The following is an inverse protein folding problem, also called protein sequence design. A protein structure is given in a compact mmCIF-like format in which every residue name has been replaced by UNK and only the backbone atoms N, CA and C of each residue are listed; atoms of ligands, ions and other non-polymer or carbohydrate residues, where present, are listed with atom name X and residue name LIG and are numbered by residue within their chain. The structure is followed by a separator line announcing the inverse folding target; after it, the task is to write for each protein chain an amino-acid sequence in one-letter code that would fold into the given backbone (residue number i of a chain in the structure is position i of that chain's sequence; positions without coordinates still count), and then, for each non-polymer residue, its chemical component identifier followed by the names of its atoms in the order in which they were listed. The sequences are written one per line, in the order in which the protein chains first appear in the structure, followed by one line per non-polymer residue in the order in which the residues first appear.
data_IF_879935948562
#
_entry.id   IF_879935948562
#
_cell.length_a   1.000
_cell.length_b   1.000
_cell.length_c   1.000
_cell.angle_alpha   90.00
_cell.angle_beta   90.00
_cell.angle_gamma   90.00
#
_symmetry.space_group_name_H-M   'P 1'
#
loop_
_entity.id
_entity.type
_entity.pdbx_description
1 polymer ?
#
# COMPACT_ATOMS: atom_id res chain seq x y z
N UNK A 1 1.77 5.60 -1.50
CA UNK A 1 3.02 7.33 -1.86
C UNK A 1 2.15 7.76 -2.88
N UNK A 2 1.40 7.56 -3.91
CA UNK A 2 0.87 8.21 -4.95
C UNK A 2 -0.56 8.79 -4.67
N UNK A 3 -1.60 8.04 -3.49
CA UNK A 3 -2.52 8.15 -2.77
C UNK A 3 -2.42 9.22 -1.71
N UNK A 4 -0.89 9.20 -1.24
CA UNK A 4 -0.41 10.26 -0.15
C UNK A 4 0.23 11.58 -1.05
N UNK A 5 0.93 11.97 -1.73
CA UNK A 5 0.65 12.73 -2.79
C UNK A 5 -0.13 13.66 -3.40
N UNK A 6 -1.62 13.00 -3.81
CA UNK A 6 -2.67 13.47 -3.78
C UNK A 6 -2.98 14.38 -2.51
N UNK A 7 -3.73 13.50 -1.42
CA UNK A 7 -4.12 13.75 -0.38
C UNK A 7 -3.31 15.29 0.17
N UNK A 8 -2.09 14.91 -0.15
CA UNK A 8 -0.49 15.75 0.69
C UNK A 8 -1.07 17.58 -0.23
N UNK A 9 -1.83 17.34 -1.24
CA UNK A 9 -1.51 17.86 -2.57
C UNK A 9 -2.96 19.20 -1.77
N UNK A 10 -2.24 20.30 -1.77
CA UNK A 10 -3.11 21.70 -1.20
C UNK A 10 -4.14 22.10 -2.17
N UNK A 11 -3.40 22.36 -3.51
CA UNK A 11 -4.32 23.31 -4.35
C UNK A 11 -5.73 22.10 -4.70
N UNK A 12 -5.39 21.12 -4.77
CA UNK A 12 -6.48 20.01 -5.23
C UNK A 12 -7.38 19.59 -3.79
N UNK A 13 -6.69 19.09 -2.99
CA UNK A 13 -7.57 19.22 -1.89
C UNK A 13 -7.77 19.75 -0.43
N UNK A 14 -6.68 20.12 0.00
CA UNK A 14 -7.33 21.29 1.19
C UNK A 14 -8.05 22.05 0.98
N UNK A 15 -8.29 22.46 -0.48
CA UNK A 15 -8.92 23.69 -1.02
C UNK A 15 -10.09 23.64 -0.70
N UNK A 16 -10.35 22.44 -1.67
CA UNK A 16 -11.87 22.48 -2.48
C UNK A 16 -12.61 20.98 -1.80
N UNK A 17 -11.80 20.32 -0.03
CA UNK A 17 -12.19 19.20 0.60
C UNK A 17 -12.01 20.01 1.99
N UNK A 18 -12.88 20.85 2.69
CA UNK A 18 -12.69 21.02 4.05
C UNK A 18 -12.41 20.05 5.17
N UNK A 19 -13.24 18.68 4.86
CA UNK A 19 -12.84 17.61 5.38
C UNK A 19 -12.22 16.88 5.25
N UNK A 20 -10.62 16.35 5.48
CA UNK A 20 -10.29 15.38 4.54
C UNK A 20 -10.03 14.03 5.40
N UNK A 21 -9.20 13.39 5.44
CA UNK A 21 -8.79 11.72 6.41
C UNK A 21 -7.75 10.70 5.58
N UNK A 22 -7.37 10.46 6.42
CA UNK A 22 -6.16 9.33 6.34
C UNK A 22 -6.51 8.59 6.79
N UNK A 23 -7.29 6.99 6.77
CA UNK A 23 -7.51 6.04 7.97
C UNK A 23 -6.98 4.80 7.19
N UNK A 24 -5.98 4.34 7.81
CA UNK A 24 -5.31 3.09 7.48
C UNK A 24 -5.94 2.01 7.84
N UNK A 25 -6.86 0.61 7.42
CA UNK A 25 -7.30 -0.30 7.69
C UNK A 25 -6.52 -0.94 7.85
N UNK A 26 -6.77 -1.12 9.38
CA UNK A 26 -5.77 -2.69 9.64
C UNK A 26 -5.95 -3.72 10.13
N UNK A 27 -6.06 -4.84 9.71
CA UNK A 27 -6.48 -6.64 9.56
C UNK A 27 -7.48 -6.87 10.89
N UNK A 28 -6.51 -6.49 11.87
CA UNK A 28 -7.38 -6.47 12.91
C UNK A 28 -8.76 -6.04 13.27
N UNK A 29 -8.87 -5.26 12.32
CA UNK A 29 -10.03 -4.20 12.16
C UNK A 29 -10.77 -3.61 13.44
N UNK A 30 -10.26 -2.44 14.03
CA UNK A 30 -10.75 -2.28 15.10
C UNK A 30 -12.08 -1.22 15.08
N UNK A 31 -12.86 -1.54 14.86
CA UNK A 31 -14.23 -0.38 14.20
C UNK A 31 -13.85 0.54 14.88
N UNK A 32 -14.45 0.60 16.64
CA UNK A 32 -14.70 1.76 17.41
C UNK A 32 -13.23 3.07 17.19
N UNK A 33 -12.35 2.19 17.15
CA UNK A 33 -11.11 3.47 17.00
C UNK A 33 -11.02 3.73 15.87
N UNK A 34 -10.99 2.70 14.53
CA UNK A 34 -11.24 3.44 13.26
C UNK A 34 -12.70 4.55 13.23
N UNK A 35 -13.55 4.45 13.55
CA UNK A 35 -14.52 5.74 13.78
C UNK A 35 -14.01 6.80 14.60
N UNK A 36 -13.71 6.44 15.54
CA UNK A 36 -12.80 7.76 16.41
C UNK A 36 -12.11 8.04 15.74
N UNK A 37 -10.81 7.85 14.85
CA UNK A 37 -9.77 8.36 14.11
C UNK A 37 -10.44 9.36 12.89
N UNK A 38 -11.37 8.73 12.39
CA UNK A 38 -12.04 9.40 11.17
C UNK A 38 -12.94 10.63 11.66
N UNK A 39 -13.81 10.61 12.89
CA UNK A 39 -13.88 11.67 13.75
C UNK A 39 -13.39 12.55 13.80
N UNK A 40 -11.91 12.50 14.48
CA UNK A 40 -10.41 13.27 14.79
C UNK A 40 -10.29 13.86 13.53
N UNK A 41 -10.19 13.03 12.29
CA UNK A 41 -9.21 13.65 11.34
C UNK A 41 -10.40 14.53 10.65
N UNK A 42 -11.94 13.95 10.38
CA UNK A 42 -12.63 15.20 9.30
C UNK A 42 -13.18 16.35 9.98
N UNK A 43 -13.49 15.86 11.46
CA UNK A 43 -14.06 16.78 12.13
C UNK A 43 -13.31 17.66 13.05
N UNK A 44 -12.36 17.22 13.65
CA UNK A 44 -11.30 17.73 14.55
C UNK A 44 -11.45 17.14 15.81
N UNK A 45 -10.22 17.28 16.97
CA UNK A 45 -10.60 16.44 17.93
C UNK A 45 -11.13 17.01 18.87
N UNK A 46 -11.86 18.34 18.82
CA UNK A 46 -12.69 18.94 19.72
C UNK A 46 -14.24 18.06 19.90
N UNK A 47 -14.37 18.07 18.23
CA UNK A 47 -15.65 17.11 18.00
C UNK A 47 -15.47 16.19 18.27
N UNK A 48 -14.46 15.46 18.55
CA UNK A 48 -14.22 13.82 19.09
C UNK A 48 -14.60 14.07 21.06
N UNK A 49 -13.86 14.77 21.64
CA UNK A 49 -13.73 14.94 22.51
C UNK A 49 -14.99 15.51 23.20
N UNK A 50 -16.12 16.44 22.44
CA UNK A 50 -17.23 16.47 23.01
C UNK A 50 -18.36 15.13 23.08
N UNK A 51 -17.74 15.10 21.98
CA UNK A 51 -19.09 13.09 21.71
C UNK A 51 -18.68 12.59 22.68
N UNK A 52 -17.38 12.03 22.97
CA UNK A 52 -16.92 10.98 24.38
C UNK A 52 -17.58 11.63 25.76
N UNK A 53 -17.52 13.09 26.03
CA UNK A 53 -18.03 13.62 27.40
C UNK A 53 -19.30 13.23 27.31
N UNK A 54 -20.49 13.64 25.95
CA UNK A 54 -21.73 13.47 26.02
C UNK A 54 -21.66 12.15 26.13
N UNK A 55 -21.10 10.83 25.75
CA UNK A 55 -21.08 9.38 26.48
C UNK A 55 -20.53 8.93 27.43
N UNK A 56 -19.99 9.85 28.39
CA UNK A 56 -19.19 9.54 30.12
C UNK A 56 -20.23 8.98 30.98
N UNK A 57 -22.02 9.31 30.79
CA UNK A 57 -22.39 9.03 31.12
C UNK A 57 -23.34 7.38 30.51
N UNK A 58 -22.84 6.57 29.48
CA UNK A 58 -23.21 5.54 29.31
C UNK A 58 -21.61 4.18 29.40
N UNK A 59 -22.49 3.17 29.87
CA UNK A 59 -21.09 2.19 30.54
C UNK A 59 -20.30 1.57 29.32
N UNK A 60 -20.26 1.81 27.82
CA UNK A 60 -19.72 1.53 26.88
C UNK A 60 -19.77 2.37 25.91
N UNK A 61 -18.53 2.99 24.70
CA UNK A 61 -18.69 3.17 23.85
C UNK A 61 -19.06 2.44 22.56
N UNK A 62 -20.08 2.35 21.73
CA UNK A 62 -20.93 1.12 20.58
C UNK A 62 -20.30 2.30 19.48
N UNK A 63 -20.27 1.51 18.57
CA UNK A 63 -20.19 1.89 17.01
C UNK A 63 -21.56 2.53 16.19
N UNK A 64 -22.83 2.14 16.92
CA UNK A 64 -23.59 3.23 16.65
C UNK A 64 -23.89 4.49 17.14
N UNK A 65 -22.81 4.95 18.09
CA UNK A 65 -22.97 6.35 18.59
C UNK A 65 -22.08 6.96 18.15
N UNK A 66 -20.69 6.10 17.24
CA UNK A 66 -19.88 7.25 16.72
C UNK A 66 -20.71 7.55 14.99
N UNK A 67 -21.16 5.95 14.67
CA UNK A 67 -21.67 6.10 13.29
C UNK A 67 -23.10 7.12 13.02
N UNK A 68 -23.64 7.05 13.64
CA UNK A 68 -24.83 8.76 13.72
C UNK A 68 -24.24 9.51 14.22
N UNK A 69 -23.05 10.27 14.88
CA UNK A 69 -22.46 11.45 14.74
C UNK A 69 -22.18 11.57 13.25
N UNK A 70 -21.05 10.76 12.96
CA UNK A 70 -20.30 10.71 12.35
C UNK A 70 -21.07 11.39 10.95
N UNK A 71 -22.09 10.57 10.43
CA UNK A 71 -23.33 10.66 9.13
C UNK A 71 -24.07 11.72 9.63
N UNK A 72 -24.71 12.21 10.80
CA UNK A 72 -25.26 13.75 10.54
C UNK A 72 -23.78 15.23 10.35
N UNK A 73 -22.89 14.96 10.93
CA UNK A 73 -21.84 15.78 10.74
C UNK A 73 -21.41 16.34 9.34
N UNK A 74 -21.01 14.79 8.64
CA UNK A 74 -21.02 14.70 7.32
C UNK A 74 -21.97 14.84 6.01
N UNK A 75 -23.23 14.94 6.24
CA UNK A 75 -24.30 14.91 5.84
C UNK A 75 -24.46 16.24 4.52
N UNK A 76 -23.94 17.84 5.34
CA UNK A 76 -24.13 18.79 4.30
C UNK A 76 -22.70 19.06 4.22
N UNK A 77 -21.47 17.94 4.34
CA UNK A 77 -20.05 18.55 4.49
C UNK A 77 -19.56 18.01 2.91
N UNK A 78 -18.53 18.44 2.54
CA UNK A 78 -17.71 17.77 1.36
C UNK A 78 -16.51 17.27 2.17
N UNK A 79 -16.37 16.36 1.48
CA UNK A 79 -15.08 15.45 2.60
C UNK A 79 -14.28 14.57 1.12
N UNK A 80 -12.63 14.24 1.62
CA UNK A 80 -12.29 13.90 0.80
C UNK A 80 -11.34 12.64 1.78
N UNK A 81 -11.71 11.44 1.24
CA UNK A 81 -11.28 10.30 2.35
C UNK A 81 -10.46 9.10 1.63
N UNK A 82 -8.99 8.99 2.16
CA UNK A 82 -8.50 7.58 1.78
C UNK A 82 -8.72 6.50 2.61
N UNK A 83 -8.87 5.65 2.23
CA UNK A 83 -9.10 4.09 2.91
C UNK A 83 -7.36 3.60 2.72
N UNK A 84 -6.46 3.52 3.34
CA UNK A 84 -5.41 2.96 2.56
C UNK A 84 -5.25 1.52 3.52
N UNK A 85 -4.55 0.58 2.19
CA UNK A 85 -4.36 -0.94 2.86
C UNK A 85 -5.85 -1.61 2.77
N UNK A 86 -6.99 -1.01 2.27
CA UNK A 86 -8.18 -2.19 2.46
C UNK A 86 -7.71 -3.58 2.03
N UNK A 87 -7.86 -4.91 2.84
CA UNK A 87 -7.94 -6.12 2.28
C UNK A 87 -8.82 -6.94 1.99
N UNK A 88 -10.10 -6.56 2.54
CA UNK A 88 -11.45 -7.41 2.22
C UNK A 88 -12.67 -6.43 2.14
N UNK A 89 -13.66 -7.24 1.33
CA UNK A 89 -14.84 -6.28 0.67
C UNK A 89 -15.70 -6.26 2.04
N UNK A 90 -15.69 -7.54 3.04
CA UNK A 90 -16.48 -6.73 3.74
C UNK A 90 -16.40 -6.07 4.76
N UNK A 91 -15.41 -5.58 4.88
CA UNK A 91 -14.74 -4.19 5.92
C UNK A 91 -15.10 -3.35 4.99
N UNK A 92 -14.86 -3.03 3.80
CA UNK A 92 -15.47 -1.69 2.92
C UNK A 92 -16.94 -1.45 3.19
N UNK A 93 -17.69 -2.75 2.94
CA UNK A 93 -19.30 -2.85 3.16
C UNK A 93 -19.48 -2.40 4.68
N UNK A 94 -19.22 -2.88 5.20
CA UNK A 94 -19.37 -2.38 6.83
C UNK A 94 -18.74 -0.54 6.99
N UNK A 95 -17.71 -0.29 6.55
CA UNK A 95 -17.30 1.07 6.61
C UNK A 95 -18.49 2.14 5.63
N UNK A 96 -18.38 1.23 4.16
CA UNK A 96 -19.56 2.27 3.89
C UNK A 96 -21.18 2.73 3.87
N UNK A 97 -21.67 1.50 4.77
CA UNK A 97 -22.64 1.72 5.59
C UNK A 97 -22.51 2.33 6.97
N UNK A 98 -21.68 2.62 7.70
CA UNK A 98 -21.82 2.93 9.15
C UNK A 98 -21.19 4.84 8.88
N UNK A 99 -20.50 4.72 7.75
CA UNK A 99 -19.29 6.06 8.36
C UNK A 99 -19.25 7.24 7.14
N UNK A 100 -20.41 7.06 6.22
CA UNK A 100 -20.72 7.67 5.30
C UNK A 100 -21.93 7.94 4.86
N UNK A 101 -22.82 8.80 4.86
CA UNK A 101 -23.84 9.74 4.34
C UNK A 101 -24.30 9.11 2.96
N UNK A 102 -25.49 8.11 2.75
CA UNK A 102 -25.96 7.82 1.28
C UNK A 102 -25.95 8.52 0.21
N UNK A 103 -26.86 10.16 0.67
CA UNK A 103 -27.61 11.30 -0.12
C UNK A 103 -26.72 12.42 0.29
N UNK A 104 -25.09 12.45 0.23
CA UNK A 104 -24.57 13.29 -0.09
C UNK A 104 -24.06 13.74 -1.46
N UNK A 105 -24.80 14.84 -1.65
CA UNK A 105 -24.47 15.43 -2.63
C UNK A 105 -23.35 16.56 -3.05
N UNK A 106 -22.56 16.67 -2.11
CA UNK A 106 -21.63 17.90 -1.89
C UNK A 106 -20.04 17.53 -2.99
N UNK A 107 -20.16 16.32 -3.51
CA UNK A 107 -19.20 15.87 -4.50
C UNK A 107 -18.16 15.16 -3.34
N UNK A 108 -18.39 14.49 -2.43
CA UNK A 108 -17.33 13.99 -1.84
C UNK A 108 -17.10 12.50 -1.99
N UNK A 109 -15.32 12.57 -2.11
CA UNK A 109 -14.72 11.59 -2.48
C UNK A 109 -13.73 10.08 -1.95
N UNK A 110 -13.86 9.26 -1.76
CA UNK A 110 -13.67 8.02 -1.20
C UNK A 110 -12.41 7.65 -2.08
N UNK A 111 -11.04 7.20 -1.98
CA UNK A 111 -9.97 6.94 -2.65
C UNK A 111 -9.96 5.58 -1.75
N UNK A 112 -9.63 4.20 -2.12
CA UNK A 112 -9.50 3.50 -1.55
C UNK A 112 -8.19 2.82 -2.14
N UNK A 113 -7.16 2.12 -1.42
CA UNK A 113 -5.73 1.83 -1.82
C UNK A 113 -5.74 -0.11 -1.41
N UNK A 114 -5.86 -0.75 -2.23
CA UNK A 114 -5.80 -2.12 -2.03
C UNK A 114 -4.87 -2.66 -2.96
N UNK A 115 -4.52 -4.14 -2.17
CA UNK A 115 -3.98 -4.86 -3.54
C UNK A 115 -4.67 -5.95 -4.22
N UNK A 116 -6.17 -6.22 -3.81
CA UNK A 116 -7.06 -7.09 -4.05
C UNK A 116 -7.61 -6.54 -6.03
N UNK A 117 -7.70 -6.89 -6.75
CA UNK A 117 -8.19 -5.81 -8.27
C UNK A 117 -10.05 -5.88 -7.92
N UNK A 118 -9.84 -7.68 -7.85
CA UNK A 118 -11.34 -8.15 -7.97
C UNK A 118 -12.36 -6.94 -6.37
N UNK A 119 -11.70 -6.31 -5.32
CA UNK A 119 -11.82 -6.19 -4.24
C UNK A 119 -12.23 -4.46 -5.01
N UNK A 120 -11.02 -4.11 -5.72
CA UNK A 120 -11.20 -2.57 -6.23
C UNK A 120 -12.43 -2.34 -7.24
N UNK A 121 -12.89 -3.52 -7.99
CA UNK A 121 -13.83 -3.65 -9.04
C UNK A 121 -15.08 -3.84 -8.53
N UNK A 122 -14.82 -4.04 -7.39
CA UNK A 122 -16.26 -4.15 -6.43
C UNK A 122 -16.68 -3.26 -5.90
N UNK A 123 -15.51 -2.55 -5.48
CA UNK A 123 -16.04 -1.09 -4.62
C UNK A 123 -15.93 -0.12 -5.42
N UNK A 124 -15.48 0.26 -6.57
CA UNK A 124 -15.82 1.40 -7.80
C UNK A 124 -16.26 0.87 -8.92
N UNK A 125 -16.89 1.74 -10.03
CA UNK A 125 -17.26 1.56 -11.17
C UNK A 125 -15.59 1.40 -12.00
N UNK A 126 -15.69 0.21 -12.96
CA UNK A 126 -14.36 0.04 -13.82
C UNK A 126 -13.50 1.23 -14.37
N UNK A 127 -14.48 2.60 -14.38
CA UNK A 127 -13.69 3.67 -15.06
C UNK A 127 -13.19 4.64 -13.89
N UNK A 128 -13.02 4.08 -12.46
CA UNK A 128 -12.44 4.77 -11.18
C UNK A 128 -11.40 4.01 -10.84
N UNK A 129 -10.95 2.83 -11.63
CA UNK A 129 -10.42 1.82 -11.05
C UNK A 129 -8.76 2.67 -11.86
N UNK A 130 -7.77 2.78 -10.67
CA UNK A 130 -6.19 3.31 -10.73
C UNK A 130 -5.41 1.78 -10.98
N UNK A 131 -5.00 1.05 -11.81
CA UNK A 131 -4.31 0.14 -11.61
C UNK A 131 -2.85 0.37 -11.57
N UNK A 132 -1.96 0.51 -10.50
CA UNK A 132 -0.88 0.81 -10.19
C UNK A 132 0.15 0.21 -11.02
N UNK A 133 0.85 0.74 -12.34
CA UNK A 133 2.17 0.15 -12.71
C UNK A 133 3.08 0.10 -12.43
N UNK A 134 4.05 -1.16 -12.85
CA UNK A 134 5.96 -1.07 -12.35
C UNK A 134 6.50 0.66 -12.88
N UNK A 135 7.23 0.59 -12.26
CA UNK A 135 8.56 1.93 -12.76
C UNK A 135 8.83 1.69 -14.07
N UNK A 136 9.00 2.54 -15.03
CA UNK A 136 9.61 2.37 -16.30
C UNK A 136 10.85 2.38 -15.92
N UNK A 137 11.74 1.67 -17.14
CA UNK A 137 13.56 1.03 -16.58
C UNK A 137 14.18 2.54 -16.48
N UNK A 138 13.85 3.58 -16.71
CA UNK A 138 14.47 5.05 -16.75
C UNK A 138 14.35 5.42 -15.37
N UNK A 139 13.39 5.55 -14.99
CA UNK A 139 13.13 5.76 -13.21
C UNK A 139 12.80 4.99 -12.42
N UNK A 140 13.62 3.73 -12.34
CA UNK A 140 13.31 2.65 -11.76
C UNK A 140 15.44 2.73 -11.37
N UNK A 141 15.91 2.96 -12.83
CA UNK A 141 17.19 3.18 -12.43
C UNK A 141 17.43 4.57 -11.79
N UNK A 142 16.97 5.38 -12.29
CA UNK A 142 16.61 6.50 -11.23
C UNK A 142 16.86 6.92 -10.57
N UNK A 143 15.93 6.13 -9.46
CA UNK A 143 15.35 5.95 -8.41
C UNK A 143 16.62 5.42 -7.64
N UNK A 144 17.16 4.34 -8.10
CA UNK A 144 18.03 3.22 -7.48
C UNK A 144 19.51 4.31 -7.43
N UNK A 145 20.12 4.68 -8.93
CA UNK A 145 20.85 5.87 -8.23
C UNK A 145 20.61 6.66 -7.60
N UNK A 146 19.44 7.75 -7.28
CA UNK A 146 19.22 8.41 -6.37
C UNK A 146 20.00 7.72 -4.39
N UNK A 147 18.92 6.80 -4.88
CA UNK A 147 19.22 5.63 -3.45
C UNK A 147 20.68 5.58 -3.22
N UNK A 148 21.42 5.48 -3.96
CA UNK A 148 22.61 4.69 -3.65
C UNK A 148 23.90 6.03 -3.47
N UNK A 149 23.27 7.35 -3.98
CA UNK A 149 24.19 8.40 -3.59
C UNK A 149 24.99 8.36 -5.23
N UNK A 150 23.94 8.16 -6.36
CA UNK A 150 25.23 8.24 -7.59
C UNK A 150 23.95 8.75 -8.19
N UNK A 151 24.87 8.87 -9.59
CA UNK A 151 23.93 9.75 -10.68
C UNK A 151 24.55 9.09 -12.21
N UNK A 152 23.61 9.19 -13.51
CA UNK A 152 23.75 9.21 -14.37
C UNK A 152 25.48 8.89 -15.40
N UNK A 153 26.34 10.23 -14.99
CA UNK A 153 27.26 10.31 -15.06
C UNK A 153 28.58 9.15 -14.95
N UNK A 154 27.93 8.78 -13.15
CA UNK A 154 29.09 7.71 -12.39
C UNK A 154 28.24 5.98 -13.26
N UNK A 155 27.37 6.09 -14.09
CA UNK A 155 26.82 5.21 -14.11
C UNK A 155 27.35 5.06 -15.58
N UNK A 156 27.59 5.43 -16.42
CA UNK A 156 27.82 5.91 -17.98
C UNK A 156 29.63 5.39 -17.97
N UNK A 157 30.34 6.11 -16.46
CA UNK A 157 32.03 5.90 -17.26
C UNK A 157 32.42 5.16 -16.26
N UNK A 158 31.38 4.04 -16.11
CA UNK A 158 31.84 2.79 -15.03
C UNK A 158 30.52 1.36 -15.61
N UNK A 159 31.22 0.91 -17.05
CA UNK A 159 30.49 -0.52 -17.50
C UNK A 159 29.88 -1.42 -16.65
N UNK A 160 31.06 -1.76 -15.30
CA UNK A 160 30.52 -2.63 -14.27
C UNK A 160 29.15 -1.90 -13.70
N UNK A 161 29.22 -0.85 -13.19
CA UNK A 161 27.68 -0.36 -12.21
C UNK A 161 26.92 -0.09 -13.12
N UNK A 162 27.00 0.04 -14.78
CA UNK A 162 25.90 0.13 -15.84
C UNK A 162 25.11 -1.55 -15.54
N UNK A 163 26.05 -2.33 -15.86
CA UNK A 163 25.34 -3.72 -16.01
C UNK A 163 25.00 -4.10 -14.93
N UNK A 164 25.76 -3.85 -13.43
CA UNK A 164 24.87 -4.09 -12.23
C UNK A 164 23.76 -3.42 -12.10
N UNK A 165 23.20 -2.13 -12.15
CA UNK A 165 22.46 -1.30 -12.04
C UNK A 165 21.37 -2.12 -12.80
N UNK A 166 21.57 -2.38 -14.27
CA UNK A 166 20.30 -3.03 -15.05
C UNK A 166 19.71 -4.43 -14.48
N UNK A 167 20.86 -5.24 -13.56
CA UNK A 167 20.55 -6.10 -13.32
C UNK A 167 19.86 -6.04 -11.92
N UNK A 168 20.19 -4.89 -10.96
CA UNK A 168 19.41 -5.26 -9.64
C UNK A 168 18.08 -4.96 -9.98
N UNK A 169 17.89 -3.55 -11.24
CA UNK A 169 16.83 -2.84 -11.31
C UNK A 169 15.58 -4.39 -11.61
N UNK A 170 16.20 -5.02 -12.87
CA UNK A 170 15.47 -6.46 -13.16
C UNK A 170 14.97 -6.98 -12.20
N UNK A 171 16.11 -7.18 -11.09
CA UNK A 171 15.81 -8.52 -9.56
C UNK A 171 14.50 -7.58 -9.16
N UNK A 172 14.62 -6.86 -8.91
CA UNK A 172 13.50 -6.05 -8.13
C UNK A 172 12.39 -6.10 -8.59
N UNK A 173 11.88 -6.55 -9.92
CA UNK A 173 10.61 -6.34 -10.97
C UNK A 173 10.46 -5.06 -11.12
N UNK A 174 11.32 -3.83 -10.94
CA UNK A 174 11.06 -2.39 -10.89
C UNK A 174 9.85 -2.15 -10.22
N UNK A 175 9.81 -2.64 -8.49
CA UNK A 175 9.08 -2.18 -7.65
C UNK A 175 9.56 -1.15 -6.91
N UNK A 176 9.16 0.29 -6.74
CA UNK A 176 9.73 1.32 -5.83
C UNK A 176 10.44 0.64 -4.77
N UNK A 177 9.60 0.04 -3.55
CA UNK A 177 9.64 -0.63 -2.63
C UNK A 177 11.13 -1.46 -2.63
N UNK A 178 11.43 -2.31 -3.53
CA UNK A 178 12.22 -3.13 -3.67
C UNK A 178 14.03 -2.71 -4.14
N UNK A 179 13.49 -1.54 -5.15
CA UNK A 179 14.96 -0.64 -5.36
C UNK A 179 14.95 0.08 -4.30
N UNK A 180 14.48 0.71 -3.43
CA UNK A 180 14.67 1.52 -2.17
C UNK A 180 15.21 0.62 -1.29
N UNK A 181 14.90 -0.61 -0.79
CA UNK A 181 15.54 -1.21 0.15
C UNK A 181 16.76 -2.02 -0.10
N UNK A 182 17.02 -2.42 -1.62
CA UNK A 182 18.05 -2.82 -2.04
C UNK A 182 18.90 -1.62 -2.44
N UNK A 183 18.53 -0.43 -2.54
CA UNK A 183 19.39 0.58 -3.01
C UNK A 183 20.10 1.20 -1.66
N UNK A 184 19.50 0.83 -0.68
CA UNK A 184 19.89 1.70 0.95
C UNK A 184 20.78 0.37 1.67
N UNK A 185 20.86 -0.65 1.26
CA UNK A 185 22.07 -1.74 1.48
C UNK A 185 23.14 -1.22 0.64
N UNK A 186 23.14 -1.00 -0.72
CA UNK A 186 24.07 -0.86 -1.32
C UNK A 186 24.78 0.39 -1.52
N UNK A 187 24.07 1.62 -0.86
CA UNK A 187 24.57 2.79 -0.86
C UNK A 187 25.62 2.41 0.40
N UNK A 188 25.72 1.56 1.36
CA UNK A 188 26.59 1.15 2.19
C UNK A 188 27.70 0.60 1.92
N UNK A 189 28.04 0.16 0.39
CA UNK A 189 28.80 -0.58 -0.04
C UNK A 189 29.62 -0.26 -1.46
N UNK A 190 30.90 -0.22 -1.73
CA UNK A 190 31.68 0.33 -2.95
C UNK A 190 30.71 -0.44 -4.06
N UNK A 191 30.88 0.02 -5.54
CA UNK A 191 30.33 -0.22 -6.79
C UNK A 191 30.84 -1.92 -6.90
N UNK A 192 32.05 -1.80 -6.62
CA UNK A 192 33.05 -3.17 -6.81
C UNK A 192 32.26 -4.50 -5.95
N UNK A 193 31.80 -4.16 -4.65
CA UNK A 193 30.84 -5.38 -4.03
C UNK A 193 29.66 -5.57 -4.57
N UNK A 194 29.09 -4.88 -5.35
CA UNK A 194 27.23 -4.63 -5.68
C UNK A 194 27.51 -6.29 -6.19
N UNK A 195 28.19 -6.83 -7.31
CA UNK A 195 28.25 -7.84 -7.96
C UNK A 195 28.37 -9.14 -7.03
N UNK A 196 28.73 -9.10 -5.78
CA UNK A 196 28.98 -9.77 -4.67
C UNK A 196 27.40 -10.06 -3.70
N UNK A 197 27.38 -8.76 -3.77
CA UNK A 197 26.06 -8.47 -2.76
C UNK A 197 24.43 -9.36 -4.16
N UNK A 198 24.55 -9.09 -5.67
CA UNK A 198 23.66 -9.61 -5.97
C UNK A 198 23.72 -11.16 -6.18
N UNK A 199 24.94 -11.73 -5.65
CA UNK A 199 24.91 -13.25 -6.46
C UNK A 199 24.73 -13.97 -4.62
N UNK A 200 24.75 -13.22 -3.86
CA UNK A 200 24.57 -13.32 -2.38
C UNK A 200 23.02 -13.26 -1.72
N UNK A 201 22.37 -12.45 -2.67
CA UNK A 201 20.58 -11.85 -2.72
C UNK A 201 20.26 -12.91 -1.59
N UNK A 202 19.65 -13.93 -1.88
CA UNK A 202 19.24 -15.02 -1.63
C UNK A 202 19.18 -15.10 0.20
N UNK A 203 20.39 -15.48 0.22
CA UNK A 203 20.92 -15.64 1.94
C UNK A 203 20.68 -13.94 2.44
N UNK A 204 21.04 -12.90 2.08
CA UNK A 204 20.78 -12.28 2.56
C UNK A 204 19.67 -11.67 2.48
N UNK A 205 18.44 -12.24 1.92
CA UNK A 205 16.97 -12.02 1.90
C UNK A 205 16.37 -12.63 3.56
N UNK A 206 17.63 -13.41 3.70
CA UNK A 206 16.72 -14.04 4.60
C UNK A 206 17.42 -13.52 6.20
N UNK A 207 18.85 -13.43 6.10
CA UNK A 207 19.47 -12.85 7.35
C UNK A 207 19.51 -11.41 7.78
N UNK A 208 19.75 -10.86 6.80
CA UNK A 208 19.65 -9.26 6.61
C UNK A 208 18.43 -8.09 7.05
N UNK A 209 18.66 -7.73 8.11
CA UNK A 209 17.73 -6.91 8.87
C UNK A 209 17.29 -5.15 7.90
N UNK A 210 18.06 -5.18 7.13
CA UNK A 210 17.70 -3.96 6.27
C UNK A 210 16.69 -4.07 4.92
N UNK A 211 16.69 -5.95 5.23
CA UNK A 211 15.80 -6.27 3.67
C UNK A 211 14.44 -6.57 4.58
N UNK A 212 14.36 -6.57 5.83
CA UNK A 212 13.36 -6.95 6.66
C UNK A 212 11.99 -6.42 6.12
N UNK A 213 11.55 -5.51 5.64
CA UNK A 213 10.80 -4.54 4.74
C UNK A 213 10.06 -5.60 3.53
N UNK A 214 11.03 -6.06 2.74
CA UNK A 214 10.93 -6.99 1.42
C UNK A 214 10.21 -8.05 2.10
N UNK A 215 11.04 -8.83 3.21
CA UNK A 215 10.98 -9.92 3.64
C UNK A 215 9.21 -10.12 4.60
N UNK A 216 8.89 -9.17 4.88
CA UNK A 216 7.49 -8.83 5.55
C UNK A 216 6.11 -8.17 4.45
N UNK A 217 7.14 -7.54 3.42
CA UNK A 217 5.83 -7.60 2.34
C UNK A 217 5.16 -8.34 1.97
N UNK A 218 6.44 -9.63 1.49
CA UNK A 218 6.00 -10.82 0.52
C UNK A 218 5.77 -12.08 1.61
N UNK A 219 5.67 -11.91 2.70
CA UNK A 219 5.03 -12.75 3.73
C UNK A 219 3.31 -12.34 4.07
N UNK A 220 3.25 -11.20 3.78
CA UNK A 220 1.90 -10.41 4.52
C UNK A 220 1.20 -10.66 3.15
N UNK A 221 1.68 -10.67 1.54
CA UNK A 221 0.84 -11.38 0.71
C UNK A 221 0.59 -12.73 0.77
N UNK A 222 1.74 -13.85 1.01
CA UNK A 222 1.69 -14.92 1.13
C UNK A 222 0.78 -15.44 2.28
N UNK A 223 0.47 -14.82 3.46
CA UNK A 223 -0.63 -14.83 4.45
C UNK A 223 -1.99 -14.71 3.88
N UNK A 224 -2.56 -14.01 2.78
CA UNK A 224 -3.92 -13.68 2.91
C UNK A 224 -3.80 -13.84 0.93
N UNK A 225 -3.60 -14.65 1.23
CA UNK A 225 -3.64 -15.96 -0.17
C UNK A 225 -4.55 -16.95 0.02
N UNK A 226 -5.82 -17.35 -0.52
CA UNK A 226 -6.70 -18.33 0.24
C UNK A 226 -6.21 -19.96 0.06
N UNK A 227 -6.47 -20.08 1.00
CA UNK A 227 -5.85 -21.78 1.78
C UNK A 227 -5.32 -22.46 0.76
N UNK A 228 -5.97 -22.76 -0.20
CA UNK A 228 -5.69 -23.58 -1.30
C UNK A 228 -4.63 -23.30 -2.39
N UNK A 229 -4.33 -21.81 -2.47
CA UNK A 229 -3.37 -21.14 -3.37
C UNK A 229 -2.14 -21.01 -2.49
N UNK A 230 -2.40 -21.47 -1.12
CA UNK A 230 -0.95 -21.48 -0.49
C UNK A 230 0.27 -22.62 -1.22
N UNK A 231 -0.38 -23.58 -1.38
CA UNK A 231 0.50 -24.93 -1.38
C UNK A 231 1.06 -24.48 -3.16
N UNK A 232 -0.06 -24.09 -3.88
CA UNK A 232 0.04 -23.77 -5.53
C UNK A 232 1.37 -23.15 -5.51
N UNK A 233 1.33 -21.48 -4.65
CA UNK A 233 1.89 -20.45 -4.72
C UNK A 233 4.08 -20.97 -4.07
N UNK A 234 3.83 -22.05 -2.94
CA UNK A 234 4.76 -22.69 -2.70
C UNK A 234 5.60 -23.81 -3.39
N UNK A 235 4.93 -24.27 -4.63
CA UNK A 235 5.15 -25.11 -5.76
C UNK A 235 6.49 -24.44 -6.32
N UNK A 236 5.96 -23.15 -6.39
CA UNK A 236 6.72 -22.53 -7.67
C UNK A 236 8.11 -22.44 -7.01
N UNK A 237 8.54 -22.35 -5.79
CA UNK A 237 10.08 -22.58 -5.76
C UNK A 237 10.78 -23.80 -5.93
N UNK A 238 10.65 -24.85 -6.55
CA UNK A 238 11.10 -25.80 -7.07
C UNK A 238 11.53 -25.42 -8.36
N UNK A 239 10.85 -24.35 -9.36
CA UNK A 239 11.39 -24.02 -10.63
C UNK A 239 12.92 -22.72 -10.61
N UNK A 240 14.05 -23.18 -11.27
CA UNK A 240 15.13 -22.24 -11.31
C UNK A 240 14.42 -20.83 -11.18
N UNK A 241 15.61 -20.04 -10.97
CA UNK A 241 15.24 -18.81 -11.24
C UNK A 241 15.12 -17.71 -12.28
N UNK A 242 14.07 -17.18 -12.77
CA UNK A 242 14.24 -16.82 -13.85
C UNK A 242 13.83 -17.27 -14.85
N UNK A 243 12.85 -18.60 -14.74
CA UNK A 243 12.90 -19.97 -15.69
C UNK A 243 11.18 -19.61 -16.00
N UNK A 244 10.87 -19.28 -17.04
CA UNK A 244 9.64 -19.58 -17.98
C UNK A 244 9.28 -20.55 -17.88
N UNK A 245 7.83 -20.48 -16.89
CA UNK A 245 7.14 -21.84 -16.46
C UNK A 245 5.73 -21.55 -17.49
N UNK A 246 5.37 -22.82 -18.20
CA UNK A 246 4.59 -23.02 -18.77
C UNK A 246 3.22 -23.73 -18.56
N UNK A 247 2.25 -22.67 -18.03
CA UNK A 247 1.04 -22.29 -17.80
C UNK A 247 0.32 -24.00 -17.40
N UNK A 248 0.45 -24.63 -18.63
CA UNK A 248 -0.57 -25.63 -18.69
C UNK A 248 -0.14 -26.93 -17.84
N UNK A 249 1.10 -27.08 -17.68
CA UNK A 249 2.21 -28.31 -17.19
C UNK A 249 2.30 -27.47 -15.64
N UNK A 250 2.26 -26.22 -15.50
CA UNK A 250 2.07 -26.27 -13.65
C UNK A 250 0.69 -26.30 -12.81
N UNK A 251 -0.63 -25.70 -14.42
CA UNK A 251 -1.84 -25.79 -13.57
C UNK A 251 -1.83 -27.49 -13.54
N UNK A 252 -1.23 -28.64 -14.33
CA UNK A 252 -1.49 -30.49 -14.90
C UNK A 252 -0.84 -30.60 -13.82
N UNK A 253 -0.06 -29.74 -12.75
CA UNK A 253 0.42 -30.53 -11.05
C UNK A 253 -0.03 -29.61 -10.06
N UNK A 254 -0.95 -28.71 -10.45
CA UNK A 254 -1.51 -28.54 -8.88
C UNK A 254 -2.81 -29.47 -8.86
N UNK A 255 -3.29 -29.60 -9.83
CA UNK A 255 -4.86 -31.15 -9.97
C UNK A 255 -4.23 -32.26 -9.73
#
# INVERSE_FOLDING_TARGET
ALSRKIFESEEDIRKNFPCNAWITVSQSFHRIELLKDTIRQLLGPSSLDQLLHELQGKVVVQVHHLSEYLIEELKEKRYFVVLDDLWILHDWNWINEVAFPKNNKKGSQIVITTWNVDLAEKCATASLVYHLDFLQMNDAITLLLRKTNKNHEDMESNKNMQKMVERIVNKCGRLPLAILTIGAVLATKQVSEWEKFYEHLPSELEINPSLEALRRMVTLGYNHLPSHLKPCFLYLSIFPEDFEIKRNRLVGRWI
#
